data_IF_356692476709
#
_entry.id   IF_356692476709
#
_cell.length_a   1.000
_cell.length_b   1.000
_cell.length_c   1.000
_cell.angle_alpha   90.00
_cell.angle_beta   90.00
_cell.angle_gamma   90.00
#
_symmetry.space_group_name_H-M   'P 1'
#
loop_
_entity.id
_entity.type
_entity.pdbx_description
1 polymer ?
#
# COMPACT_ATOMS: atom_id res chain seq x y z
N UNK A 1 43.76 1.56 -24.87
CA UNK A 1 42.46 2.11 -25.39
C UNK A 1 41.66 1.10 -24.00
N UNK A 2 41.73 -0.05 -23.66
CA UNK A 2 40.97 -0.70 -22.73
C UNK A 2 40.25 0.07 -21.18
N UNK A 3 41.40 0.97 -20.95
CA UNK A 3 40.81 1.56 -19.47
C UNK A 3 39.99 2.61 -19.61
N UNK A 4 39.61 3.15 -20.68
CA UNK A 4 39.05 4.21 -20.94
C UNK A 4 37.18 3.64 -20.95
N UNK A 5 37.40 2.15 -21.61
CA UNK A 5 36.14 1.93 -21.64
C UNK A 5 35.70 1.32 -19.92
N UNK A 6 36.66 1.14 -19.77
CA UNK A 6 36.18 0.43 -17.22
C UNK A 6 35.84 1.70 -16.85
N UNK A 7 36.75 2.96 -17.19
CA UNK A 7 36.70 4.23 -16.57
C UNK A 7 35.48 5.12 -16.69
N UNK A 8 34.61 4.83 -18.36
CA UNK A 8 33.13 5.32 -18.61
C UNK A 8 32.37 4.59 -18.40
N UNK A 9 32.31 3.26 -17.81
CA UNK A 9 31.28 2.21 -17.30
C UNK A 9 31.06 2.89 -15.86
N UNK A 10 32.31 2.86 -15.15
CA UNK A 10 32.28 3.12 -13.67
C UNK A 10 31.20 4.75 -13.25
N UNK A 11 31.48 5.66 -14.40
CA UNK A 11 31.02 6.66 -14.47
C UNK A 11 29.64 6.44 -14.73
N UNK A 12 29.32 6.19 -15.69
CA UNK A 12 28.11 5.71 -15.94
C UNK A 12 26.93 4.89 -15.10
N UNK A 13 27.82 4.24 -14.13
CA UNK A 13 26.99 3.05 -13.01
C UNK A 13 27.00 4.43 -11.65
N UNK A 14 27.96 4.85 -11.61
CA UNK A 14 28.09 6.04 -10.35
C UNK A 14 26.75 6.63 -10.74
N UNK A 15 26.75 7.73 -11.60
CA UNK A 15 25.76 8.61 -12.21
C UNK A 15 24.27 7.92 -11.99
N UNK A 16 24.08 6.62 -12.42
CA UNK A 16 22.74 6.09 -12.34
C UNK A 16 22.41 5.57 -10.95
N UNK A 17 23.49 5.17 -10.14
CA UNK A 17 23.26 5.13 -8.32
C UNK A 17 23.00 6.03 -7.14
N UNK A 18 23.76 7.83 -8.13
CA UNK A 18 23.47 8.68 -7.55
C UNK A 18 21.33 9.14 -7.81
N UNK A 19 21.43 8.93 -9.36
CA UNK A 19 20.15 9.74 -9.64
C UNK A 19 19.25 8.84 -8.81
N UNK A 20 19.43 7.72 -9.12
CA UNK A 20 18.59 6.61 -8.12
C UNK A 20 18.59 6.76 -6.53
N UNK A 21 19.24 7.12 -5.96
CA UNK A 21 19.50 7.55 -4.79
C UNK A 21 18.49 8.67 -4.70
N UNK A 22 19.10 9.99 -5.33
CA UNK A 22 17.94 10.91 -5.20
C UNK A 22 16.71 11.03 -5.66
N UNK A 23 16.27 10.19 -6.80
CA UNK A 23 14.88 9.78 -6.86
C UNK A 23 14.13 9.35 -5.61
N UNK A 24 14.61 7.99 -5.08
CA UNK A 24 14.44 7.20 -3.81
C UNK A 24 14.38 8.38 -2.33
N UNK A 25 15.29 9.40 -2.55
CA UNK A 25 14.95 10.62 -1.18
C UNK A 25 13.99 11.62 -1.75
N UNK A 26 12.89 11.33 -2.97
CA UNK A 26 12.10 12.23 -3.17
C UNK A 26 10.44 11.92 -4.16
N UNK A 27 10.58 10.30 -3.60
CA UNK A 27 9.42 9.79 -4.14
C UNK A 27 8.28 9.63 -3.03
N UNK A 28 7.74 10.65 -3.01
CA UNK A 28 6.51 11.12 -2.06
C UNK A 28 5.30 10.19 -2.13
N UNK A 29 5.10 9.30 -3.27
CA UNK A 29 4.26 8.30 -3.33
C UNK A 29 4.62 6.70 -3.61
N UNK A 30 3.52 5.70 -3.08
CA UNK A 30 3.57 4.35 -2.81
C UNK A 30 3.88 3.83 -4.70
N UNK A 31 3.51 4.44 -5.58
CA UNK A 31 3.59 3.89 -6.77
C UNK A 31 4.60 4.20 -7.73
N UNK A 32 5.20 5.55 -7.24
CA UNK A 32 6.49 5.62 -7.92
C UNK A 32 7.91 5.23 -7.35
N UNK A 33 7.57 4.47 -5.79
CA UNK A 33 8.64 4.07 -5.48
C UNK A 33 8.46 2.00 -5.82
N UNK A 34 7.32 1.73 -6.23
CA UNK A 34 7.26 0.64 -7.28
C UNK A 34 7.74 0.80 -8.28
N UNK A 35 7.39 2.04 -9.02
CA UNK A 35 8.12 1.74 -10.82
C UNK A 35 9.63 1.47 -10.76
N UNK A 36 9.94 2.37 -9.58
CA UNK A 36 11.67 2.16 -9.81
C UNK A 36 12.16 0.52 -9.62
N UNK A 37 11.35 0.33 -8.51
CA UNK A 37 11.75 -1.12 -7.84
C UNK A 37 11.64 -2.29 -9.01
N UNK A 38 10.33 -2.33 -9.74
CA UNK A 38 10.32 -2.66 -10.95
C UNK A 38 11.42 -2.72 -12.49
N UNK A 39 11.99 -1.40 -12.29
CA UNK A 39 12.72 -0.37 -13.38
C UNK A 39 14.30 -1.70 -12.75
N UNK A 40 14.76 -1.83 -11.59
CA UNK A 40 15.64 -2.06 -11.12
C UNK A 40 15.76 -3.70 -11.73
N UNK A 41 14.64 -4.56 -11.29
CA UNK A 41 14.46 -5.94 -11.65
C UNK A 41 14.29 -6.26 -13.51
N UNK A 42 13.42 -5.19 -13.94
CA UNK A 42 13.81 -5.53 -15.36
C UNK A 42 15.16 -5.20 -15.80
N UNK A 43 16.27 -4.43 -15.56
CA UNK A 43 17.32 -3.96 -15.78
C UNK A 43 18.11 -5.27 -15.91
N UNK A 44 17.79 -6.03 -14.42
CA UNK A 44 18.86 -7.07 -14.12
C UNK A 44 18.30 -8.05 -14.94
N UNK A 45 16.98 -8.09 -15.07
CA UNK A 45 17.20 -9.63 -15.65
C UNK A 45 17.15 -9.02 -17.37
N UNK A 46 17.73 -7.73 -18.10
CA UNK A 46 18.10 -7.92 -19.21
C UNK A 46 19.64 -7.67 -19.15
N UNK A 47 20.50 -7.82 -18.09
CA UNK A 47 21.60 -8.30 -18.03
C UNK A 47 22.06 -9.33 -17.89
N UNK A 48 20.99 -10.24 -17.38
CA UNK A 48 21.31 -11.48 -17.59
C UNK A 48 21.14 -12.10 -18.68
N UNK A 49 19.85 -11.87 -19.23
CA UNK A 49 19.68 -12.37 -20.44
C UNK A 49 20.55 -12.01 -21.77
N UNK A 50 21.46 -10.88 -21.97
CA UNK A 50 22.41 -10.51 -22.63
C UNK A 50 23.42 -11.26 -22.49
N UNK A 51 23.99 -11.86 -20.99
CA UNK A 51 24.78 -12.66 -20.43
C UNK A 51 24.30 -14.09 -21.08
N UNK A 52 23.18 -14.26 -20.87
CA UNK A 52 22.77 -16.05 -21.48
C UNK A 52 23.01 -15.73 -22.99
N UNK A 53 22.68 -15.17 -24.29
CA UNK A 53 22.87 -14.84 -25.65
C UNK A 53 24.51 -14.63 -25.78
N UNK A 54 24.91 -13.97 -25.30
CA UNK A 54 26.66 -13.95 -25.52
C UNK A 54 27.37 -15.24 -25.07
N UNK A 55 26.66 -16.23 -24.00
CA UNK A 55 27.36 -17.35 -23.22
C UNK A 55 26.94 -18.92 -24.35
N UNK A 56 25.78 -18.52 -24.93
CA UNK A 56 25.31 -19.38 -25.88
C UNK A 56 26.22 -19.09 -27.50
N UNK A 57 26.68 -18.23 -27.71
CA UNK A 57 27.57 -17.64 -29.24
C UNK A 57 28.75 -17.70 -29.23
N UNK A 58 29.23 -17.76 -27.41
CA UNK A 58 30.99 -17.94 -27.74
C UNK A 58 31.20 -19.20 -28.71
N UNK A 59 32.75 -19.01 -29.20
CA UNK A 59 33.22 -20.19 -29.79
C UNK A 59 33.80 -21.31 -29.10
N UNK A 60 34.73 -20.79 -27.43
CA UNK A 60 35.22 -21.81 -26.99
C UNK A 60 34.49 -22.63 -25.68
N UNK A 61 34.85 -23.79 -25.85
CA UNK A 61 34.03 -24.86 -24.74
C UNK A 61 35.42 -24.81 -23.04
N UNK A 62 36.26 -24.59 -23.25
CA UNK A 62 36.96 -24.95 -22.04
C UNK A 62 36.93 -23.72 -20.95
N UNK A 63 37.03 -22.69 -21.38
CA UNK A 63 36.55 -21.35 -20.93
C UNK A 63 35.52 -21.37 -19.94
N UNK A 64 34.28 -21.72 -20.35
CA UNK A 64 32.83 -21.77 -20.26
C UNK A 64 32.56 -22.24 -19.24
N UNK A 65 33.28 -23.33 -18.68
CA UNK A 65 32.54 -23.82 -17.27
C UNK A 65 33.23 -23.15 -15.73
N UNK A 66 34.07 -22.58 -16.30
CA UNK A 66 34.71 -22.04 -14.94
C UNK A 66 34.05 -20.10 -14.74
N UNK A 67 33.88 -19.54 -15.77
CA UNK A 67 33.34 -18.37 -15.76
C UNK A 67 32.19 -18.57 -15.53
N UNK A 68 30.89 -19.47 -16.18
CA UNK A 68 29.51 -19.27 -16.00
C UNK A 68 29.00 -19.63 -14.47
N UNK A 69 30.24 -20.27 -13.86
CA UNK A 69 29.28 -20.39 -12.57
C UNK A 69 29.97 -18.94 -11.45
N UNK A 70 30.84 -18.48 -11.80
CA UNK A 70 31.37 -16.95 -10.63
C UNK A 70 30.01 -16.20 -11.60
N UNK A 71 29.57 -16.01 -12.41
CA UNK A 71 28.44 -15.44 -13.03
C UNK A 71 27.24 -15.86 -12.83
N UNK A 72 26.80 -17.54 -12.81
CA UNK A 72 25.56 -17.73 -12.10
C UNK A 72 25.60 -17.53 -10.39
N UNK A 73 26.63 -17.30 -9.62
CA UNK A 73 26.58 -16.41 -8.22
C UNK A 73 26.34 -15.50 -8.21
N UNK A 74 26.81 -14.62 -8.96
CA UNK A 74 26.32 -13.34 -8.99
C UNK A 74 25.16 -12.85 -9.40
N UNK A 75 24.34 -13.42 -10.39
CA UNK A 75 23.43 -13.61 -10.71
C UNK A 75 22.41 -13.57 -9.18
N UNK A 76 22.32 -14.84 -8.80
CA UNK A 76 21.70 -15.55 -7.72
C UNK A 76 21.99 -14.22 -6.38
N UNK A 77 23.28 -14.01 -6.32
CA UNK A 77 23.41 -12.90 -5.07
C UNK A 77 22.54 -11.39 -5.39
N UNK A 78 22.86 -11.06 -6.82
CA UNK A 78 21.84 -9.77 -7.31
C UNK A 78 20.27 -10.18 -6.93
N UNK A 79 19.88 -11.32 -7.19
CA UNK A 79 18.47 -11.93 -6.68
C UNK A 79 18.45 -11.70 -5.62
N UNK A 80 18.76 -11.95 -4.95
CA UNK A 80 18.62 -12.17 -3.15
C UNK A 80 18.23 -10.71 -2.79
N UNK A 81 19.89 -9.92 -3.23
CA UNK A 81 20.03 -8.78 -2.86
C UNK A 81 18.29 -7.88 -2.81
N UNK A 82 18.27 -7.62 -4.31
CA UNK A 82 17.07 -6.83 -4.79
C UNK A 82 15.83 -7.26 -4.15
N UNK A 83 15.57 -8.87 -3.96
CA UNK A 83 14.64 -9.45 -3.47
C UNK A 83 14.20 -9.03 -2.09
N UNK A 84 15.70 -8.83 -1.06
CA UNK A 84 15.39 -8.49 0.46
C UNK A 84 15.47 -6.66 0.34
N UNK A 85 15.80 -5.69 -0.41
CA UNK A 85 15.47 -4.97 -0.64
C UNK A 85 14.17 -4.47 -1.00
N UNK A 86 13.59 -5.19 -1.65
CA UNK A 86 11.55 -5.44 -2.04
C UNK A 86 10.86 -5.33 -0.82
N UNK A 87 11.22 -6.68 0.17
CA UNK A 87 10.92 -6.72 1.21
C UNK A 87 10.61 -5.57 1.93
N UNK A 88 11.99 -4.58 2.76
CA UNK A 88 12.42 -3.75 3.23
C UNK A 88 11.54 -2.61 2.70
N UNK A 89 11.34 -2.11 1.20
CA UNK A 89 10.69 -0.99 0.93
C UNK A 89 9.17 -0.99 1.09
N UNK A 90 8.49 -2.55 0.59
CA UNK A 90 7.25 -2.37 0.99
C UNK A 90 7.12 -2.34 2.55
N UNK A 91 7.73 -2.90 3.42
CA UNK A 91 7.46 -2.80 5.02
C UNK A 91 7.64 -1.32 5.07
N UNK A 92 8.41 -0.33 4.73
CA UNK A 92 8.59 1.13 5.10
C UNK A 92 7.85 1.61 4.45
N UNK A 93 7.30 1.36 3.26
CA UNK A 93 6.65 1.97 3.06
C UNK A 93 5.25 2.25 3.55
N UNK A 94 4.91 0.47 3.77
CA UNK A 94 3.23 0.82 4.27
C UNK A 94 3.45 1.57 5.97
N UNK A 95 4.64 1.52 6.61
CA UNK A 95 4.85 2.31 7.71
C UNK A 95 4.93 3.72 7.33
N UNK A 96 5.65 4.37 6.28
CA UNK A 96 5.70 5.73 6.00
C UNK A 96 4.32 6.36 5.58
N UNK A 97 3.98 5.91 5.06
CA UNK A 97 2.54 6.23 4.45
C UNK A 97 1.21 5.61 4.82
N UNK A 98 1.55 5.46 6.00
CA UNK A 98 -0.05 4.60 6.84
C UNK A 98 -0.41 6.30 7.31
N UNK A 99 -1.09 6.90 6.36
CA UNK A 99 -2.20 7.96 6.99
C UNK A 99 -3.40 7.48 7.46
N UNK A 100 -3.36 7.73 8.49
CA UNK A 100 -4.31 7.26 9.81
C UNK A 100 -5.94 7.98 8.93
N UNK A 101 -6.28 8.99 8.62
CA UNK A 101 -7.27 9.63 8.18
C UNK A 101 -7.77 9.45 7.30
N UNK A 102 -6.79 8.73 6.08
CA UNK A 102 -7.35 7.92 5.00
C UNK A 102 -7.93 6.51 5.11
N UNK A 103 -7.42 5.82 6.07
CA UNK A 103 -7.87 4.62 6.81
C UNK A 103 -9.08 4.82 7.40
N UNK A 104 -8.93 5.95 8.49
CA UNK A 104 -10.05 5.80 9.12
C UNK A 104 -10.93 6.28 8.14
N UNK A 105 -11.19 7.44 7.03
CA UNK A 105 -12.03 7.67 5.87
C UNK A 105 -12.73 6.34 5.12
N UNK A 106 -12.09 5.68 4.89
CA UNK A 106 -12.35 4.17 4.34
C UNK A 106 -12.88 3.36 5.52
N UNK A 107 -12.80 3.41 6.30
CA UNK A 107 -13.82 2.52 7.34
C UNK A 107 -14.79 3.07 7.77
N UNK A 108 -15.10 4.65 7.31
CA UNK A 108 -16.57 5.34 7.38
C UNK A 108 -17.36 4.82 6.65
N UNK A 109 -16.59 4.82 5.55
CA UNK A 109 -17.42 4.38 3.72
C UNK A 109 -17.67 3.34 4.07
N UNK A 110 -16.74 2.41 4.74
CA UNK A 110 -17.38 0.62 4.56
C UNK A 110 -18.79 0.55 5.41
N UNK A 111 -18.67 1.10 6.70
CA UNK A 111 -19.71 1.74 7.99
C UNK A 111 -21.25 2.21 6.89
N UNK A 112 -21.37 3.15 6.20
CA UNK A 112 -22.25 3.86 5.50
C UNK A 112 -22.62 2.83 4.64
N UNK A 113 -21.74 1.96 3.66
CA UNK A 113 -22.14 0.77 3.03
C UNK A 113 -22.78 -0.30 3.98
N UNK A 114 -22.43 -0.84 4.74
CA UNK A 114 -22.68 -2.10 5.70
C UNK A 114 -24.35 -1.28 6.03
N UNK A 115 -24.60 0.26 6.17
CA UNK A 115 -25.63 1.06 7.08
C UNK A 115 -26.65 0.70 6.10
N UNK A 116 -26.24 1.08 4.62
CA UNK A 116 -27.20 0.99 3.79
C UNK A 116 -27.98 -0.34 3.42
N UNK A 117 -27.11 -1.55 3.43
CA UNK A 117 -27.38 -3.00 3.42
C UNK A 117 -28.35 -3.60 4.43
N UNK A 118 -28.37 -2.75 5.70
CA UNK A 118 -29.00 -3.52 6.01
C UNK A 118 -30.39 -2.62 6.48
N UNK A 119 -30.49 -1.56 5.59
CA UNK A 119 -31.64 -0.74 5.15
C UNK A 119 -32.33 -1.77 4.10
N UNK A 120 -31.53 -2.09 3.39
CA UNK A 120 -32.14 -2.77 2.19
C UNK A 120 -32.23 -4.24 2.49
N UNK A 121 -32.20 -5.15 3.70
CA UNK A 121 -32.20 -6.17 4.21
C UNK A 121 -33.86 -6.09 5.57
N UNK A 122 -33.61 -4.89 6.08
CA UNK A 122 -34.35 -4.66 7.28
C UNK A 122 -35.49 -3.77 7.24
N UNK A 123 -34.95 -2.56 6.08
CA UNK A 123 -36.40 -1.80 5.92
C UNK A 123 -36.05 -0.47 6.86
N UNK A 124 -34.91 -0.25 7.65
CA UNK A 124 -35.25 0.59 8.62
C UNK A 124 -33.51 0.73 9.23
N UNK A 125 -32.68 1.89 9.62
CA UNK A 125 -31.50 2.07 10.00
C UNK A 125 -31.26 1.39 11.35
N UNK A 126 -30.41 1.21 12.22
CA UNK A 126 -30.21 1.20 13.34
C UNK A 126 -30.72 2.04 14.03
N UNK A 127 -31.25 1.85 15.37
CA UNK A 127 -31.82 3.02 16.42
C UNK A 127 -30.59 3.55 17.17
N UNK A 128 -30.33 4.34 17.92
CA UNK A 128 -29.20 5.20 19.13
C UNK A 128 -28.51 4.00 20.16
N UNK A 129 -29.83 3.31 20.57
CA UNK A 129 -29.53 2.45 21.57
C UNK A 129 -28.92 1.20 20.75
N UNK A 130 -29.41 0.75 19.81
CA UNK A 130 -28.80 -0.41 19.05
C UNK A 130 -27.32 -0.12 18.47
N UNK A 131 -27.03 1.25 18.08
CA UNK A 131 -25.76 1.67 17.12
C UNK A 131 -25.32 1.08 16.53
N UNK A 132 -23.88 0.59 15.97
CA UNK A 132 -23.52 0.34 15.07
C UNK A 132 -23.03 -1.22 15.56
N UNK A 133 -23.30 -1.37 16.24
CA UNK A 133 -23.48 -3.08 16.92
C UNK A 133 -24.46 -3.76 16.19
N UNK A 134 -25.50 -3.28 16.10
CA UNK A 134 -26.39 -4.33 15.38
C UNK A 134 -25.99 -4.41 13.60
N UNK A 135 -24.69 -4.08 13.31
CA UNK A 135 -24.11 -4.48 11.87
C UNK A 135 -23.34 -5.67 12.10
N UNK A 136 -22.58 -5.67 13.19
CA UNK A 136 -21.83 -6.77 13.88
C UNK A 136 -23.17 -7.94 14.23
N UNK A 137 -24.21 -7.69 15.17
CA UNK A 137 -24.31 -8.62 16.14
C UNK A 137 -25.98 -8.70 15.90
N UNK A 138 -26.81 -9.50 15.58
CA UNK A 138 -28.08 -9.68 15.36
C UNK A 138 -28.95 -9.26 16.12
N UNK A 139 -29.32 -7.68 16.09
CA UNK A 139 -30.40 -7.05 17.21
C UNK A 139 -31.92 -7.37 17.25
N UNK A 140 -32.41 -8.52 16.81
CA UNK A 140 -33.34 -9.22 17.21
C UNK A 140 -34.62 -8.60 15.78
N UNK A 141 -34.09 -8.18 15.01
CA UNK A 141 -34.82 -7.38 13.49
C UNK A 141 -34.89 -8.33 12.92
N UNK A 142 -35.89 -8.49 12.29
CA UNK A 142 -36.83 -9.39 11.55
C UNK A 142 -35.82 -9.14 9.87
N UNK A 143 -35.40 -10.40 9.05
CA UNK A 143 -34.84 -10.50 7.68
C UNK A 143 -33.28 -10.20 8.11
N UNK A 144 -32.92 -9.68 9.00
CA UNK A 144 -31.47 -9.55 9.36
C UNK A 144 -30.71 -10.97 8.71
N UNK A 145 -29.61 -10.25 7.95
CA UNK A 145 -28.58 -11.67 6.96
C UNK A 145 -27.37 -11.48 7.22
N UNK A 146 -27.08 -11.17 8.31
CA UNK A 146 -25.79 -11.11 8.84
C UNK A 146 -24.80 -9.88 8.77
N UNK A 147 -23.88 -10.37 9.66
CA UNK A 147 -23.00 -9.13 10.04
C UNK A 147 -22.36 -8.48 8.51
N UNK A 148 -22.71 -7.17 8.73
CA UNK A 148 -22.39 -6.37 7.59
C UNK A 148 -20.97 -6.14 7.56
N UNK A 149 -20.57 -5.80 8.71
CA UNK A 149 -19.19 -5.62 8.91
C UNK A 149 -18.71 -6.36 9.91
N UNK A 150 -16.74 -6.47 9.66
CA UNK A 150 -16.13 -7.06 10.93
C UNK A 150 -15.96 -6.10 12.35
N UNK A 151 -15.57 -6.49 13.54
CA UNK A 151 -15.07 -5.71 14.46
C UNK A 151 -14.00 -4.31 14.23
N UNK A 152 -12.70 -4.73 13.58
CA UNK A 152 -11.97 -4.14 13.29
C UNK A 152 -12.09 -3.00 11.85
N UNK A 153 -13.36 -2.69 11.34
CA UNK A 153 -13.95 -1.79 10.98
C UNK A 153 -14.58 -0.84 11.90
N UNK A 154 -15.35 -0.89 12.77
CA UNK A 154 -15.95 -0.40 13.54
C UNK A 154 -15.08 0.52 14.26
N UNK A 155 -13.36 0.52 14.54
CA UNK A 155 -12.83 1.33 15.11
C UNK A 155 -12.32 2.11 14.19
N UNK A 156 -11.83 3.38 14.63
CA UNK A 156 -10.32 4.14 13.64
C UNK A 156 -9.24 3.63 13.95
N UNK A 157 -8.42 4.40 13.36
CA UNK A 157 -6.91 4.33 13.29
C UNK A 157 -5.96 4.65 14.58
N UNK A 158 -7.08 5.84 15.22
CA UNK A 158 -6.24 5.95 16.41
C UNK A 158 -6.78 4.95 17.45
N UNK A 159 -8.09 3.59 17.60
CA UNK A 159 -8.31 3.33 18.89
C UNK A 159 -9.59 3.88 18.96
N UNK A 160 -10.32 4.75 18.56
CA UNK A 160 -11.85 5.42 18.91
C UNK A 160 -12.99 4.45 18.28
N UNK A 161 -13.66 4.21 19.16
CA UNK A 161 -15.07 3.60 18.17
C UNK A 161 -15.28 4.55 17.28
N UNK A 162 -15.71 4.21 16.42
CA UNK A 162 -16.85 5.60 15.19
C UNK A 162 -18.57 5.70 16.15
N UNK A 163 -18.61 6.80 15.62
CA UNK A 163 -19.34 7.64 16.71
C UNK A 163 -20.69 7.55 15.42
N UNK A 164 -22.40 7.41 16.18
CA UNK A 164 -23.31 7.19 14.94
C UNK A 164 -24.16 8.33 15.71
N UNK A 165 -24.98 8.85 14.82
CA UNK A 165 -26.23 9.63 14.71
C UNK A 165 -27.42 9.30 13.82
N UNK A 166 -28.31 8.97 14.49
CA UNK A 166 -29.44 8.62 13.85
C UNK A 166 -30.40 10.63 13.87
N UNK A 167 -30.47 10.95 12.79
CA UNK A 167 -30.83 12.18 12.73
C UNK A 167 -31.84 12.48 11.26
N UNK A 168 -33.43 12.47 11.69
CA UNK A 168 -33.91 12.99 10.50
C UNK A 168 -34.11 11.78 9.95
N UNK A 169 -33.98 10.17 9.99
CA UNK A 169 -33.68 9.10 8.84
C UNK A 169 -32.76 9.24 8.28
N UNK A 170 -31.41 9.83 8.40
CA UNK A 170 -30.21 9.96 7.90
C UNK A 170 -28.87 9.47 9.17
N UNK A 171 -28.38 8.57 8.66
CA UNK A 171 -27.62 7.87 9.75
C UNK A 171 -26.15 8.74 9.01
N UNK A 172 -25.65 9.03 10.36
CA UNK A 172 -24.44 10.29 10.18
C UNK A 172 -23.58 8.97 10.61
N UNK A 173 -22.31 8.80 10.63
CA UNK A 173 -21.27 8.33 10.78
C UNK A 173 -19.93 9.49 11.05
N UNK A 174 -19.32 9.05 11.97
CA UNK A 174 -18.01 10.21 11.91
C UNK A 174 -17.13 9.33 13.25
N UNK A 175 -15.93 9.72 13.16
CA UNK A 175 -14.51 9.45 13.57
C UNK A 175 -13.97 10.96 14.19
N UNK A 176 -14.04 10.99 16.11
CA UNK A 176 -13.78 11.72 16.64
C UNK A 176 -12.09 12.12 16.30
N UNK A 177 -11.47 11.43 15.29
CA UNK A 177 -9.96 11.97 15.08
C UNK A 177 -8.96 11.52 16.32
N UNK A 178 -8.15 12.21 16.28
CA UNK A 178 -6.96 11.87 17.05
C UNK A 178 -6.50 11.98 18.23
N UNK A 179 -7.73 13.72 18.78
CA UNK A 179 -7.90 13.51 20.23
C UNK A 179 -8.76 12.76 20.86
N UNK A 180 -9.81 11.81 20.22
CA UNK A 180 -10.98 11.46 20.65
C UNK A 180 -11.93 11.75 21.04
N UNK A 181 -12.38 13.55 20.81
CA UNK A 181 -13.44 14.63 21.32
C UNK A 181 -13.92 15.02 19.82
N UNK A 182 -15.49 14.69 20.15
CA UNK A 182 -16.23 15.12 19.22
C UNK A 182 -16.80 16.16 19.09
N UNK A 183 -16.62 17.10 18.10
CA UNK A 183 -16.69 18.43 17.35
C UNK A 183 -15.81 19.27 17.24
N UNK A 184 -14.04 18.32 17.11
CA UNK A 184 -13.19 19.58 17.20
C UNK A 184 -12.70 19.46 15.41
N UNK A 185 -11.70 19.96 14.84
CA UNK A 185 -11.52 20.08 13.78
C UNK A 185 -10.15 18.75 13.01
N UNK A 186 -10.31 18.21 13.72
CA UNK A 186 -9.81 16.92 13.83
C UNK A 186 -10.52 15.42 13.06
N UNK A 187 -11.81 15.88 13.60
CA UNK A 187 -13.06 15.13 13.07
C UNK A 187 -13.21 14.65 11.63
N UNK A 188 -13.09 13.01 11.62
CA UNK A 188 -12.95 12.65 10.62
C UNK A 188 -14.63 11.87 9.96
N UNK A 189 -15.12 12.69 8.91
CA UNK A 189 -16.40 12.42 8.19
C UNK A 189 -16.04 12.30 6.73
N UNK A 190 -17.10 11.59 6.14
CA UNK A 190 -16.97 12.02 4.36
C UNK A 190 -17.23 13.22 4.03
N UNK A 191 -18.56 13.99 4.49
CA UNK A 191 -18.49 15.49 4.48
C UNK A 191 -17.11 16.33 4.70
N UNK A 192 -16.89 16.02 5.46
CA UNK A 192 -15.43 16.58 5.98
C UNK A 192 -14.39 16.49 5.01
N UNK A 193 -14.22 15.42 4.45
CA UNK A 193 -12.95 15.02 3.64
C UNK A 193 -13.34 15.24 1.98
N UNK A 194 -14.97 15.28 1.61
CA UNK A 194 -15.19 15.21 0.44
C UNK A 194 -14.89 17.39 0.17
N UNK A 195 -15.09 18.15 1.15
CA UNK A 195 -14.59 19.33 1.70
C UNK A 195 -13.35 19.46 1.73
N UNK A 196 -12.47 18.63 1.79
CA UNK A 196 -10.72 18.97 1.65
C UNK A 196 -10.64 18.71 0.37
N UNK A 197 -10.99 17.81 -0.55
CA UNK A 197 -10.44 17.05 -1.76
C UNK A 197 -11.11 18.03 -2.81
N UNK A 198 -12.41 18.41 -2.30
CA UNK A 198 -12.69 19.75 -3.69
C UNK A 198 -13.00 21.44 -3.43
N UNK A 199 -11.66 21.25 -2.72
CA UNK A 199 -10.94 22.78 -2.06
C UNK A 199 -10.08 23.20 -2.78
#
# INVERSE_FOLDING_TARGET
>A
MFLNAIGVLLVVVALCGAALLFFITRADTYQELEILLHCDFVVGLWLAGGYFLTSISGPDKMVRGRNSWRMATCLLLWAGLSGLLMADHVLVARIRFHNPRATTSNRIKMTELALEQYFEDCGTFPSQEQGLESLRRDPGVPKWAGPYLEDKDLVDSWGHPLLYELRDDLPRVWSAGRDGVSGTSDDVSLESERRRLGG
#
